data_IF_784666742281
#
_entry.id   IF_784666742281
#
_cell.length_a   1.000
_cell.length_b   1.000
_cell.length_c   1.000
_cell.angle_alpha   90.00
_cell.angle_beta   90.00
_cell.angle_gamma   90.00
#
_symmetry.space_group_name_H-M   'P 1'
#
loop_
_entity.id
_entity.type
_entity.pdbx_description
1 polymer ?
2 non-polymer ?
3 non-polymer ?
4 water ?
#
# COMPACT_ATOMS: atom_id res chain seq x y z
N UNK A 1 2.84 14.75 19.45
CA UNK A 1 2.41 15.62 18.33
C UNK A 1 1.32 14.94 17.52
N UNK A 2 0.55 15.74 16.79
CA UNK A 2 -0.52 15.21 15.95
C UNK A 2 -0.09 15.33 14.49
N UNK A 3 -0.61 14.44 13.65
CA UNK A 3 -0.28 14.47 12.24
C UNK A 3 -1.55 14.14 11.45
N UNK A 4 -1.45 14.30 10.13
CA UNK A 4 -2.56 13.97 9.24
C UNK A 4 -2.07 12.74 8.48
N UNK A 5 -2.63 11.58 8.81
CA UNK A 5 -2.27 10.33 8.18
C UNK A 5 -3.20 10.04 7.01
N UNK A 6 -2.61 9.65 5.88
CA UNK A 6 -3.38 9.30 4.70
C UNK A 6 -3.14 7.80 4.51
N UNK A 7 -4.17 7.02 4.78
CA UNK A 7 -4.08 5.56 4.70
C UNK A 7 -4.43 5.09 3.30
N UNK A 8 -3.53 4.28 2.73
CA UNK A 8 -3.66 3.77 1.37
C UNK A 8 -3.73 2.24 1.32
N UNK A 9 -4.89 1.75 0.93
CA UNK A 9 -5.14 0.30 0.84
C UNK A 9 -4.42 -0.32 -0.34
N UNK A 10 -4.41 -1.65 -0.38
CA UNK A 10 -3.76 -2.38 -1.46
C UNK A 10 -4.73 -2.75 -2.58
N UNK A 11 -4.22 -3.36 -3.63
CA UNK A 11 -5.09 -3.74 -4.74
C UNK A 11 -6.19 -4.69 -4.28
N UNK A 12 -7.34 -4.57 -4.93
CA UNK A 12 -8.52 -5.39 -4.65
C UNK A 12 -9.18 -5.07 -3.32
N UNK A 13 -8.63 -4.08 -2.61
CA UNK A 13 -9.18 -3.67 -1.32
C UNK A 13 -9.71 -2.24 -1.40
N UNK A 14 -10.05 -1.67 -0.25
CA UNK A 14 -10.56 -0.33 -0.20
C UNK A 14 -10.30 0.27 1.18
N UNK A 15 -10.76 1.50 1.39
CA UNK A 15 -10.56 2.18 2.66
C UNK A 15 -11.03 1.35 3.85
N UNK A 16 -12.01 0.49 3.62
CA UNK A 16 -12.56 -0.37 4.67
C UNK A 16 -11.54 -1.20 5.44
N UNK A 17 -10.40 -1.50 4.82
CA UNK A 17 -9.40 -2.30 5.51
C UNK A 17 -8.84 -1.55 6.73
N UNK A 18 -8.97 -0.23 6.72
CA UNK A 18 -8.48 0.60 7.81
C UNK A 18 -9.57 0.93 8.83
N UNK A 19 -10.68 0.20 8.80
CA UNK A 19 -11.78 0.53 9.71
C UNK A 19 -11.49 0.43 11.20
N UNK A 20 -10.44 -0.30 11.58
CA UNK A 20 -10.10 -0.40 12.99
C UNK A 20 -9.02 0.62 13.33
N UNK A 21 -8.04 0.78 12.45
CA UNK A 21 -6.95 1.71 12.70
C UNK A 21 -7.34 3.19 12.68
N UNK A 22 -8.21 3.57 11.74
CA UNK A 22 -8.61 4.97 11.63
C UNK A 22 -9.17 5.55 12.93
N UNK A 23 -10.19 4.91 13.54
CA UNK A 23 -10.68 5.50 14.79
C UNK A 23 -9.68 5.49 15.93
N UNK A 24 -8.77 4.53 15.94
CA UNK A 24 -7.76 4.48 16.99
C UNK A 24 -6.80 5.65 16.84
N UNK A 25 -6.40 5.95 15.61
CA UNK A 25 -5.49 7.07 15.39
C UNK A 25 -6.19 8.38 15.78
N UNK A 26 -7.49 8.47 15.48
CA UNK A 26 -8.24 9.67 15.83
C UNK A 26 -8.35 9.81 17.35
N UNK A 27 -8.40 8.68 18.05
CA UNK A 27 -8.49 8.70 19.51
C UNK A 27 -7.18 9.21 20.12
N UNK A 28 -6.13 9.26 19.30
CA UNK A 28 -4.83 9.75 19.75
C UNK A 28 -4.72 11.24 19.40
N UNK A 29 -5.74 11.75 18.69
CA UNK A 29 -5.77 13.16 18.32
C UNK A 29 -5.37 13.50 16.91
N UNK A 30 -5.13 12.47 16.09
CA UNK A 30 -4.71 12.70 14.71
C UNK A 30 -5.84 12.87 13.72
N UNK A 31 -5.51 13.43 12.57
CA UNK A 31 -6.47 13.61 11.49
C UNK A 31 -6.18 12.41 10.59
N UNK A 32 -7.22 11.74 10.12
CA UNK A 32 -7.02 10.58 9.26
C UNK A 32 -7.88 10.61 8.03
N UNK A 33 -7.27 10.32 6.89
CA UNK A 33 -7.98 10.24 5.62
C UNK A 33 -7.71 8.84 5.07
N UNK A 34 -8.78 8.08 4.86
CA UNK A 34 -8.66 6.72 4.31
C UNK A 34 -9.35 6.78 2.96
N UNK A 35 -8.57 6.74 1.90
CA UNK A 35 -9.09 6.84 0.55
C UNK A 35 -9.45 5.53 -0.14
N UNK A 36 -10.34 5.64 -1.12
CA UNK A 36 -10.68 4.51 -1.96
C UNK A 36 -9.96 4.89 -3.25
N UNK A 37 -9.04 4.06 -3.71
CA UNK A 37 -8.34 4.36 -4.96
C UNK A 37 -9.28 4.04 -6.12
N UNK A 38 -8.85 4.29 -7.36
CA UNK A 38 -9.71 4.05 -8.51
C UNK A 38 -10.20 2.61 -8.55
N UNK A 39 -11.48 2.44 -8.89
CA UNK A 39 -12.12 1.13 -9.01
C UNK A 39 -11.95 0.27 -7.76
N UNK A 40 -11.84 0.93 -6.61
CA UNK A 40 -11.66 0.23 -5.33
C UNK A 40 -12.69 0.66 -4.30
N UNK A 41 -12.99 -0.22 -3.37
CA UNK A 41 -13.98 0.10 -2.34
C UNK A 41 -15.27 0.53 -2.99
N UNK A 42 -15.78 1.71 -2.65
CA UNK A 42 -17.01 2.17 -3.26
C UNK A 42 -16.80 3.20 -4.37
N UNK A 43 -15.59 3.22 -4.93
CA UNK A 43 -15.30 4.12 -6.05
C UNK A 43 -16.19 3.60 -7.18
N UNK A 44 -16.82 4.52 -7.94
CA UNK A 44 -17.71 4.16 -9.05
C UNK A 44 -17.10 3.54 -10.30
N UNK A 45 -15.80 3.64 -10.48
CA UNK A 45 -15.16 3.08 -11.67
C UNK A 45 -14.94 1.57 -11.57
N UNK A 46 -14.85 0.92 -12.72
CA UNK A 46 -14.59 -0.52 -12.78
C UNK A 46 -13.14 -0.62 -13.23
N UNK A 47 -12.46 -1.69 -12.83
CA UNK A 47 -11.05 -1.84 -13.18
C UNK A 47 -10.73 -1.77 -14.66
N UNK A 48 -11.65 -2.21 -15.51
CA UNK A 48 -11.42 -2.18 -16.95
C UNK A 48 -11.26 -0.76 -17.50
N UNK A 49 -11.60 0.24 -16.69
CA UNK A 49 -11.50 1.65 -17.08
C UNK A 49 -10.12 2.21 -16.72
N UNK A 50 -9.36 1.45 -15.95
CA UNK A 50 -8.04 1.88 -15.48
C UNK A 50 -6.91 1.25 -16.28
N UNK A 51 -6.01 2.07 -16.79
CA UNK A 51 -4.93 1.54 -17.61
C UNK A 51 -3.51 1.53 -17.07
N UNK A 52 -3.33 1.98 -15.83
CA UNK A 52 -1.98 2.00 -15.25
C UNK A 52 -2.06 2.21 -13.74
N UNK A 53 -0.95 1.95 -13.06
CA UNK A 53 -0.91 2.13 -11.61
C UNK A 53 -1.04 3.62 -11.30
N UNK A 54 -0.63 4.47 -12.25
CA UNK A 54 -0.74 5.91 -12.04
C UNK A 54 -2.20 6.34 -12.08
N UNK A 55 -2.97 5.81 -13.02
CA UNK A 55 -4.39 6.15 -13.11
C UNK A 55 -5.09 5.59 -11.88
N UNK A 56 -4.68 4.41 -11.46
CA UNK A 56 -5.24 3.76 -10.29
C UNK A 56 -5.04 4.64 -9.05
N UNK A 57 -3.93 5.38 -9.04
CA UNK A 57 -3.59 6.28 -7.94
C UNK A 57 -4.29 7.64 -7.95
N UNK A 58 -5.12 7.89 -8.95
CA UNK A 58 -5.78 9.19 -9.06
C UNK A 58 -6.36 9.78 -7.77
N UNK A 59 -7.18 9.00 -7.03
CA UNK A 59 -7.74 9.59 -5.82
C UNK A 59 -6.69 10.13 -4.84
N UNK A 60 -5.55 9.47 -4.75
CA UNK A 60 -4.48 9.91 -3.86
C UNK A 60 -3.85 11.20 -4.39
N UNK A 61 -3.59 11.25 -5.68
CA UNK A 61 -2.99 12.44 -6.31
C UNK A 61 -3.93 13.62 -6.20
N UNK A 62 -5.22 13.39 -6.42
CA UNK A 62 -6.21 14.44 -6.34
C UNK A 62 -6.31 14.97 -4.91
N UNK A 63 -6.22 14.07 -3.93
CA UNK A 63 -6.28 14.46 -2.54
C UNK A 63 -5.09 15.34 -2.17
N UNK A 64 -3.89 14.93 -2.59
CA UNK A 64 -2.68 15.69 -2.28
C UNK A 64 -2.73 17.07 -2.94
N UNK A 65 -3.26 17.12 -4.16
CA UNK A 65 -3.37 18.37 -4.89
C UNK A 65 -4.25 19.36 -4.12
N UNK A 66 -5.27 18.84 -3.44
CA UNK A 66 -6.18 19.67 -2.67
C UNK A 66 -5.63 20.20 -1.34
N UNK A 67 -4.47 19.72 -0.93
CA UNK A 67 -3.87 20.19 0.32
C UNK A 67 -3.34 21.61 0.15
N UNK A 68 -3.77 22.54 1.02
CA UNK A 68 -3.30 23.93 0.92
C UNK A 68 -1.78 23.98 1.13
N UNK A 69 -1.10 25.00 0.57
CA UNK A 69 0.35 25.11 0.74
C UNK A 69 0.77 25.04 2.20
N UNK A 70 1.84 24.31 2.47
CA UNK A 70 2.33 24.20 3.84
C UNK A 70 1.86 22.98 4.61
N UNK A 71 0.73 22.42 4.20
CA UNK A 71 0.20 21.24 4.88
C UNK A 71 0.86 19.96 4.39
N UNK A 72 1.41 19.21 5.33
CA UNK A 72 2.08 17.95 5.01
C UNK A 72 1.33 16.78 5.65
N UNK A 73 1.47 15.61 5.04
CA UNK A 73 0.81 14.42 5.54
C UNK A 73 1.80 13.27 5.63
N UNK A 74 1.41 12.25 6.38
CA UNK A 74 2.22 11.04 6.50
C UNK A 74 1.43 9.98 5.76
N UNK A 75 2.02 9.46 4.69
CA UNK A 75 1.34 8.43 3.91
C UNK A 75 1.60 7.07 4.54
N UNK A 76 0.57 6.23 4.58
CA UNK A 76 0.71 4.89 5.14
C UNK A 76 0.14 3.94 4.10
N UNK A 77 0.99 3.12 3.48
CA UNK A 77 0.51 2.21 2.46
C UNK A 77 0.71 0.76 2.82
N UNK A 78 -0.31 -0.06 2.60
CA UNK A 78 -0.21 -1.48 2.90
C UNK A 78 -0.04 -2.30 1.62
N UNK A 79 0.75 -3.35 1.73
CA UNK A 79 0.99 -4.27 0.62
C UNK A 79 1.42 -3.58 -0.69
N UNK A 80 0.54 -3.49 -1.68
CA UNK A 80 0.91 -2.85 -2.94
C UNK A 80 0.85 -1.33 -2.87
N UNK A 81 0.36 -0.82 -1.75
CA UNK A 81 0.24 0.62 -1.56
C UNK A 81 1.54 1.38 -1.69
N UNK A 82 2.66 0.68 -1.48
CA UNK A 82 3.96 1.33 -1.60
C UNK A 82 4.17 1.92 -2.98
N UNK A 83 3.56 1.31 -4.00
CA UNK A 83 3.69 1.81 -5.36
C UNK A 83 2.90 3.11 -5.51
N UNK A 84 1.76 3.21 -4.85
CA UNK A 84 0.97 4.44 -4.91
C UNK A 84 1.76 5.55 -4.22
N UNK A 85 2.48 5.20 -3.16
CA UNK A 85 3.30 6.16 -2.44
C UNK A 85 4.39 6.73 -3.33
N UNK A 86 5.10 5.85 -4.05
CA UNK A 86 6.17 6.28 -4.94
C UNK A 86 5.64 7.22 -6.01
N UNK A 87 4.52 6.85 -6.61
CA UNK A 87 3.90 7.67 -7.65
C UNK A 87 3.54 9.03 -7.10
N UNK A 88 2.92 9.05 -5.92
CA UNK A 88 2.52 10.31 -5.29
C UNK A 88 3.71 11.17 -4.91
N UNK A 89 4.78 10.54 -4.44
CA UNK A 89 5.98 11.27 -4.02
C UNK A 89 6.69 11.99 -5.17
N UNK A 90 6.55 11.47 -6.38
CA UNK A 90 7.19 12.09 -7.53
C UNK A 90 6.38 13.26 -8.06
N UNK A 91 5.23 13.54 -7.44
CA UNK A 91 4.38 14.65 -7.85
C UNK A 91 4.16 15.65 -6.73
N UNK A 92 4.16 15.17 -5.48
CA UNK A 92 3.92 16.03 -4.32
C UNK A 92 4.88 15.77 -3.17
N UNK A 93 6.16 15.60 -3.47
CA UNK A 93 7.14 15.33 -2.42
C UNK A 93 7.13 16.37 -1.30
N UNK A 94 6.92 17.64 -1.65
CA UNK A 94 6.91 18.68 -0.62
C UNK A 94 5.75 18.58 0.38
N UNK A 95 4.73 17.81 0.04
CA UNK A 95 3.57 17.66 0.92
C UNK A 95 3.63 16.39 1.76
N UNK A 96 4.72 15.64 1.64
CA UNK A 96 4.87 14.40 2.37
C UNK A 96 5.93 14.50 3.47
N UNK A 97 5.48 14.42 4.72
CA UNK A 97 6.40 14.49 5.85
C UNK A 97 7.19 13.19 5.94
N UNK A 98 6.53 12.08 5.63
CA UNK A 98 7.14 10.77 5.66
C UNK A 98 6.19 9.75 5.06
N UNK A 99 6.73 8.59 4.69
CA UNK A 99 5.93 7.52 4.13
C UNK A 99 6.19 6.28 4.97
N UNK A 100 5.11 5.64 5.40
CA UNK A 100 5.19 4.43 6.20
C UNK A 100 4.72 3.26 5.35
N UNK A 101 5.56 2.24 5.26
CA UNK A 101 5.25 1.04 4.49
C UNK A 101 4.82 -0.03 5.49
N UNK A 102 3.64 -0.60 5.24
CA UNK A 102 2.98 -1.58 6.11
C UNK A 102 2.92 -2.91 5.36
N UNK A 103 3.86 -3.81 5.65
CA UNK A 103 3.98 -5.10 4.94
C UNK A 103 3.78 -4.73 3.47
N UNK A 104 4.51 -3.72 3.04
CA UNK A 104 4.36 -3.17 1.69
C UNK A 104 5.54 -3.30 0.76
N UNK A 105 5.25 -3.23 -0.53
CA UNK A 105 6.29 -3.25 -1.53
C UNK A 105 7.05 -1.94 -1.31
N UNK A 106 8.35 -1.99 -1.55
CA UNK A 106 9.21 -0.82 -1.38
C UNK A 106 9.96 -0.56 -2.67
N UNK A 107 9.36 0.21 -3.58
CA UNK A 107 10.02 0.51 -4.85
C UNK A 107 11.31 1.28 -4.61
N UNK A 108 12.21 1.28 -5.60
CA UNK A 108 13.45 2.03 -5.48
C UNK A 108 13.61 2.95 -6.69
N UNK A 109 14.78 3.55 -6.82
CA UNK A 109 15.03 4.47 -7.93
C UNK A 109 16.10 3.96 -8.90
N UNK A 110 16.79 2.89 -8.52
CA UNK A 110 17.84 2.34 -9.37
C UNK A 110 17.29 1.33 -10.40
N UNK A 111 16.16 0.70 -10.08
CA UNK A 111 15.58 -0.28 -10.99
C UNK A 111 14.21 0.14 -11.52
N UNK A 112 13.71 -0.59 -12.51
CA UNK A 112 12.41 -0.29 -13.11
C UNK A 112 11.34 -0.33 -12.03
N UNK A 113 10.22 0.40 -12.23
CA UNK A 113 9.14 0.42 -11.25
C UNK A 113 8.54 -0.95 -10.90
N UNK A 114 8.64 -1.91 -11.81
CA UNK A 114 8.08 -3.24 -11.56
C UNK A 114 9.03 -4.15 -10.79
N UNK A 115 10.27 -3.70 -10.61
CA UNK A 115 11.31 -4.48 -9.94
C UNK A 115 10.90 -5.30 -8.72
N UNK A 116 10.36 -4.66 -7.68
CA UNK A 116 9.98 -5.41 -6.49
C UNK A 116 8.76 -6.29 -6.70
N UNK A 117 7.93 -5.95 -7.67
CA UNK A 117 6.75 -6.75 -7.97
C UNK A 117 7.20 -8.04 -8.66
N UNK A 118 8.17 -7.91 -9.56
CA UNK A 118 8.70 -9.06 -10.26
C UNK A 118 9.33 -10.01 -9.25
N UNK A 119 10.00 -9.45 -8.25
CA UNK A 119 10.65 -10.26 -7.22
C UNK A 119 9.59 -10.97 -6.38
N UNK A 120 8.53 -10.24 -6.03
CA UNK A 120 7.45 -10.83 -5.23
C UNK A 120 6.87 -12.06 -5.94
N UNK A 121 6.66 -11.95 -7.24
CA UNK A 121 6.10 -13.06 -8.00
C UNK A 121 7.02 -14.27 -8.00
N UNK A 122 8.32 -14.03 -7.80
CA UNK A 122 9.29 -15.10 -7.75
C UNK A 122 9.20 -15.83 -6.40
N UNK A 123 9.11 -15.04 -5.33
CA UNK A 123 9.03 -15.59 -3.99
C UNK A 123 7.68 -16.23 -3.68
N UNK A 124 6.61 -15.64 -4.21
CA UNK A 124 5.26 -16.16 -3.99
C UNK A 124 4.57 -16.34 -5.34
N UNK A 125 4.88 -17.44 -6.05
CA UNK A 125 4.31 -17.74 -7.36
C UNK A 125 2.90 -18.33 -7.41
N UNK A 126 2.50 -19.04 -6.37
CA UNK A 126 1.18 -19.68 -6.33
C UNK A 126 0.13 -18.88 -5.55
N UNK A 127 -0.78 -18.23 -6.28
CA UNK A 127 -1.82 -17.44 -5.64
C UNK A 127 -3.10 -18.25 -5.40
N UNK A 128 -2.94 -19.56 -5.34
CA UNK A 128 -4.02 -20.50 -5.07
C UNK A 128 -5.28 -20.37 -5.92
N UNK A 129 -6.42 -20.09 -5.29
CA UNK A 129 -7.68 -20.00 -6.03
C UNK A 129 -7.98 -18.64 -6.66
N UNK A 130 -6.97 -17.78 -6.73
CA UNK A 130 -7.12 -16.47 -7.35
C UNK A 130 -7.41 -16.68 -8.83
N UNK A 131 -8.33 -15.89 -9.38
CA UNK A 131 -8.68 -16.01 -10.79
C UNK A 131 -8.14 -14.82 -11.57
N UNK A 132 -7.91 -15.03 -12.87
CA UNK A 132 -7.37 -13.98 -13.72
C UNK A 132 -8.20 -13.76 -14.97
N UNK A 133 -8.06 -12.58 -15.55
CA UNK A 133 -8.74 -12.22 -16.78
C UNK A 133 -7.92 -11.13 -17.45
N UNK A 134 -8.25 -10.82 -18.70
CA UNK A 134 -7.53 -9.80 -19.42
C UNK A 134 -8.47 -8.80 -20.03
N UNK A 135 -8.04 -7.55 -20.09
CA UNK A 135 -8.81 -6.50 -20.72
C UNK A 135 -7.83 -5.57 -21.41
N UNK A 136 -8.32 -4.77 -22.35
CA UNK A 136 -7.45 -3.87 -23.06
C UNK A 136 -7.79 -2.43 -22.76
N UNK A 137 -6.76 -1.63 -22.50
CA UNK A 137 -6.94 -0.21 -22.23
C UNK A 137 -5.75 0.54 -22.79
N UNK A 138 -6.04 1.56 -23.60
CA UNK A 138 -5.01 2.37 -24.22
C UNK A 138 -4.00 1.51 -24.99
N UNK A 139 -4.51 0.53 -25.74
CA UNK A 139 -3.68 -0.32 -26.55
C UNK A 139 -2.84 -1.37 -25.83
N UNK A 140 -3.02 -1.50 -24.52
CA UNK A 140 -2.25 -2.48 -23.76
C UNK A 140 -3.14 -3.55 -23.14
N UNK A 141 -2.64 -4.79 -23.14
CA UNK A 141 -3.36 -5.90 -22.55
C UNK A 141 -2.99 -5.93 -21.07
N UNK A 142 -3.99 -5.74 -20.21
CA UNK A 142 -3.76 -5.74 -18.78
C UNK A 142 -4.33 -7.00 -18.15
N UNK A 143 -3.59 -7.56 -17.20
CA UNK A 143 -4.04 -8.75 -16.50
C UNK A 143 -4.75 -8.36 -15.22
N UNK A 144 -6.03 -8.68 -15.16
CA UNK A 144 -6.82 -8.38 -13.97
C UNK A 144 -6.87 -9.62 -13.11
N UNK A 145 -7.24 -9.46 -11.85
CA UNK A 145 -7.34 -10.61 -10.96
C UNK A 145 -8.36 -10.39 -9.87
N UNK A 146 -8.86 -11.49 -9.34
CA UNK A 146 -9.80 -11.43 -8.24
C UNK A 146 -9.22 -12.41 -7.22
N UNK A 147 -8.81 -11.87 -6.07
CA UNK A 147 -8.21 -12.67 -5.02
C UNK A 147 -9.08 -13.83 -4.59
N UNK A 148 -8.49 -15.02 -4.56
CA UNK A 148 -9.24 -16.21 -4.17
C UNK A 148 -9.58 -16.20 -2.69
N UNK A 149 -10.75 -16.76 -2.35
CA UNK A 149 -11.18 -16.79 -0.96
C UNK A 149 -10.26 -17.63 -0.09
N UNK A 150 -9.68 -18.69 -0.65
CA UNK A 150 -8.77 -19.53 0.13
C UNK A 150 -7.47 -18.77 0.38
N UNK A 151 -6.99 -18.06 -0.65
CA UNK A 151 -5.77 -17.28 -0.51
C UNK A 151 -6.01 -16.21 0.56
N UNK A 152 -7.18 -15.58 0.50
CA UNK A 152 -7.52 -14.55 1.47
C UNK A 152 -7.50 -15.12 2.89
N UNK A 153 -8.14 -16.26 3.06
CA UNK A 153 -8.23 -16.91 4.36
C UNK A 153 -6.91 -17.37 4.94
N UNK A 154 -6.12 -18.06 4.13
CA UNK A 154 -4.86 -18.64 4.57
C UNK A 154 -3.62 -17.76 4.53
N UNK A 155 -3.51 -16.89 3.53
CA UNK A 155 -2.31 -16.07 3.41
C UNK A 155 -2.40 -14.58 3.72
N UNK A 156 -3.56 -13.98 3.52
CA UNK A 156 -3.72 -12.55 3.79
C UNK A 156 -4.34 -12.23 5.14
N UNK A 157 -5.39 -12.95 5.49
CA UNK A 157 -6.10 -12.73 6.76
C UNK A 157 -5.91 -13.91 7.69
N UNK A 158 -4.74 -14.53 7.61
CA UNK A 158 -4.38 -15.71 8.39
C UNK A 158 -4.91 -15.76 9.83
N UNK A 159 -4.66 -14.71 10.59
CA UNK A 159 -5.09 -14.68 11.99
C UNK A 159 -6.22 -13.71 12.31
N UNK A 160 -6.88 -13.19 11.27
CA UNK A 160 -7.99 -12.25 11.48
C UNK A 160 -9.24 -12.99 11.92
N UNK A 161 -10.13 -12.28 12.60
CA UNK A 161 -11.37 -12.90 13.05
C UNK A 161 -12.29 -13.25 11.88
N UNK A 162 -13.27 -14.15 12.10
CA UNK A 162 -14.18 -14.53 11.01
C UNK A 162 -14.98 -13.35 10.47
N UNK A 163 -15.25 -12.36 11.31
CA UNK A 163 -16.01 -11.19 10.86
C UNK A 163 -15.18 -10.28 9.97
N UNK A 164 -13.87 -10.31 10.14
CA UNK A 164 -12.98 -9.49 9.31
C UNK A 164 -12.77 -10.20 7.97
N UNK A 165 -12.59 -11.51 8.04
CA UNK A 165 -12.42 -12.30 6.82
C UNK A 165 -13.71 -12.16 5.98
N UNK A 166 -14.85 -12.13 6.65
CA UNK A 166 -16.12 -12.00 5.94
C UNK A 166 -16.17 -10.70 5.16
N UNK A 167 -15.71 -9.61 5.78
CA UNK A 167 -15.68 -8.32 5.11
C UNK A 167 -14.84 -8.42 3.83
N UNK A 168 -13.73 -9.14 3.91
CA UNK A 168 -12.86 -9.31 2.74
C UNK A 168 -13.60 -10.06 1.62
N UNK A 169 -14.31 -11.12 1.97
CA UNK A 169 -15.04 -11.88 0.95
C UNK A 169 -16.15 -11.05 0.33
N UNK A 170 -16.77 -10.20 1.13
CA UNK A 170 -17.86 -9.37 0.64
C UNK A 170 -17.39 -8.15 -0.16
N UNK A 171 -16.29 -7.54 0.28
CA UNK A 171 -15.82 -6.31 -0.33
C UNK A 171 -14.65 -6.31 -1.31
N UNK A 172 -13.82 -7.34 -1.32
CA UNK A 172 -12.71 -7.33 -2.28
C UNK A 172 -13.27 -7.37 -3.68
N UNK A 173 -12.66 -6.57 -4.56
CA UNK A 173 -13.10 -6.46 -5.94
C UNK A 173 -11.99 -6.83 -6.92
N UNK A 174 -12.35 -6.93 -8.19
CA UNK A 174 -11.37 -7.23 -9.23
C UNK A 174 -10.38 -6.08 -9.24
N UNK A 175 -9.11 -6.39 -9.50
CA UNK A 175 -8.11 -5.35 -9.56
C UNK A 175 -6.98 -5.77 -10.48
N UNK A 176 -5.86 -5.07 -10.39
CA UNK A 176 -4.71 -5.40 -11.21
C UNK A 176 -3.41 -4.84 -10.63
N UNK A 177 -2.30 -5.51 -10.93
CA UNK A 177 -0.98 -5.08 -10.50
C UNK A 177 -0.37 -4.20 -11.58
N UNK A 178 -0.97 -4.22 -12.78
CA UNK A 178 -0.48 -3.43 -13.91
C UNK A 178 1.01 -3.69 -14.04
N UNK A 179 1.43 -4.93 -13.81
CA UNK A 179 2.83 -5.29 -13.86
C UNK A 179 3.56 -4.93 -15.15
N UNK A 180 2.97 -5.27 -16.28
CA UNK A 180 3.61 -4.98 -17.57
C UNK A 180 3.68 -3.48 -17.85
N UNK A 181 2.73 -2.72 -17.30
CA UNK A 181 2.70 -1.28 -17.49
C UNK A 181 3.79 -0.66 -16.61
N UNK A 182 3.94 -1.17 -15.39
CA UNK A 182 4.96 -0.67 -14.49
C UNK A 182 6.35 -0.91 -15.10
N UNK A 183 6.51 -2.05 -15.76
CA UNK A 183 7.78 -2.42 -16.37
C UNK A 183 8.25 -1.40 -17.40
N UNK A 184 7.31 -0.73 -18.06
CA UNK A 184 7.65 0.25 -19.08
C UNK A 184 7.53 1.70 -18.61
N UNK A 185 7.18 1.88 -17.34
CA UNK A 185 7.02 3.20 -16.77
C UNK A 185 8.35 3.85 -16.43
N UNK A 186 8.43 5.19 -16.57
CA UNK A 186 9.71 5.85 -16.24
C UNK A 186 10.03 5.53 -14.78
N UNK A 187 11.33 5.44 -14.46
CA UNK A 187 11.77 5.14 -13.11
C UNK A 187 11.32 6.20 -12.10
N UNK A 188 11.16 5.78 -10.85
CA UNK A 188 10.80 6.73 -9.81
C UNK A 188 12.04 7.59 -9.64
N UNK A 189 11.86 8.88 -9.39
CA UNK A 189 12.99 9.80 -9.27
C UNK A 189 13.64 9.91 -7.90
N UNK A 190 14.92 10.25 -7.92
CA UNK A 190 15.69 10.41 -6.69
C UNK A 190 15.31 11.71 -5.98
N UNK A 191 15.01 12.75 -6.76
CA UNK A 191 14.65 14.04 -6.20
C UNK A 191 13.28 14.04 -5.53
N UNK A 192 12.36 13.24 -6.08
CA UNK A 192 11.03 13.18 -5.52
C UNK A 192 10.91 12.04 -4.53
N UNK A 193 10.50 10.88 -5.02
CA UNK A 193 10.34 9.69 -4.17
C UNK A 193 11.61 9.39 -3.37
N UNK A 194 12.76 9.49 -4.03
CA UNK A 194 14.01 9.18 -3.33
C UNK A 194 14.29 10.05 -2.12
N UNK A 195 13.78 11.28 -2.12
CA UNK A 195 14.04 12.21 -1.02
C UNK A 195 13.19 12.07 0.24
N UNK A 196 12.04 11.41 0.13
CA UNK A 196 11.17 11.28 1.30
C UNK A 196 11.64 10.28 2.35
N UNK A 197 11.28 10.55 3.59
CA UNK A 197 11.65 9.66 4.69
C UNK A 197 10.78 8.42 4.57
N UNK A 198 11.40 7.26 4.70
CA UNK A 198 10.71 5.99 4.56
C UNK A 198 10.85 5.10 5.79
N UNK A 199 9.71 4.74 6.37
CA UNK A 199 9.65 3.89 7.55
C UNK A 199 9.04 2.56 7.14
N UNK A 200 9.78 1.48 7.35
CA UNK A 200 9.35 0.14 6.94
C UNK A 200 8.87 -0.68 8.13
N UNK A 201 7.58 -1.03 8.11
CA UNK A 201 6.95 -1.82 9.17
C UNK A 201 6.57 -3.18 8.62
N UNK A 202 6.88 -4.25 9.36
CA UNK A 202 6.56 -5.59 8.89
C UNK A 202 6.56 -6.60 10.03
N UNK A 203 6.08 -7.80 9.72
CA UNK A 203 6.10 -8.91 10.67
C UNK A 203 6.63 -10.12 9.92
N UNK A 204 7.45 -10.94 10.58
CA UNK A 204 7.98 -12.12 9.93
C UNK A 204 6.96 -13.26 9.87
N UNK A 205 5.74 -12.99 10.33
CA UNK A 205 4.68 -13.98 10.31
C UNK A 205 3.74 -13.74 9.14
N UNK A 206 4.13 -12.82 8.25
CA UNK A 206 3.32 -12.50 7.07
C UNK A 206 3.37 -13.74 6.17
N UNK A 207 2.21 -14.28 5.82
CA UNK A 207 2.14 -15.48 4.99
C UNK A 207 2.09 -15.29 3.47
N UNK A 208 2.21 -14.04 3.02
CA UNK A 208 2.24 -13.79 1.58
C UNK A 208 3.49 -12.98 1.24
N UNK A 209 3.77 -11.96 2.03
CA UNK A 209 4.98 -11.15 1.83
C UNK A 209 5.94 -11.80 2.83
N UNK A 210 6.48 -12.94 2.42
CA UNK A 210 7.38 -13.74 3.24
C UNK A 210 8.65 -13.03 3.68
N UNK A 211 9.26 -13.49 4.79
CA UNK A 211 10.50 -12.87 5.29
C UNK A 211 11.57 -12.71 4.23
N UNK A 212 11.73 -13.71 3.38
CA UNK A 212 12.73 -13.64 2.32
C UNK A 212 12.51 -12.41 1.46
N UNK A 213 11.25 -12.13 1.14
CA UNK A 213 10.91 -10.98 0.32
C UNK A 213 11.10 -9.66 1.05
N UNK A 214 10.55 -9.56 2.26
CA UNK A 214 10.65 -8.31 3.00
C UNK A 214 12.09 -7.98 3.40
N UNK A 215 12.86 -8.98 3.80
CA UNK A 215 14.26 -8.75 4.18
C UNK A 215 15.06 -8.39 2.93
N UNK A 216 14.66 -8.93 1.78
CA UNK A 216 15.32 -8.63 0.52
C UNK A 216 15.06 -7.16 0.18
N UNK A 217 13.83 -6.69 0.39
CA UNK A 217 13.49 -5.31 0.09
C UNK A 217 14.26 -4.33 0.97
N UNK A 218 14.39 -4.67 2.26
CA UNK A 218 15.10 -3.82 3.20
C UNK A 218 16.57 -3.66 2.82
N UNK A 219 17.18 -4.74 2.33
CA UNK A 219 18.58 -4.70 1.92
C UNK A 219 18.73 -3.99 0.58
N UNK A 220 17.73 -4.14 -0.28
CA UNK A 220 17.76 -3.52 -1.59
C UNK A 220 17.68 -1.99 -1.57
N UNK A 221 16.85 -1.46 -0.69
CA UNK A 221 16.65 -0.03 -0.58
C UNK A 221 16.46 0.28 0.91
N UNK A 222 17.57 0.64 1.56
CA UNK A 222 17.60 0.90 2.99
C UNK A 222 16.63 1.95 3.52
N UNK A 223 15.66 1.51 4.35
CA UNK A 223 14.68 2.45 4.92
C UNK A 223 15.37 3.33 5.94
N UNK A 224 14.77 4.48 6.25
CA UNK A 224 15.34 5.39 7.24
C UNK A 224 15.13 4.79 8.63
N UNK A 225 14.09 3.97 8.76
CA UNK A 225 13.76 3.33 10.02
C UNK A 225 12.98 2.06 9.74
N UNK A 226 13.24 1.02 10.52
CA UNK A 226 12.55 -0.25 10.36
C UNK A 226 11.91 -0.66 11.68
N UNK A 227 10.63 -1.02 11.64
CA UNK A 227 9.92 -1.48 12.82
C UNK A 227 9.43 -2.89 12.53
N UNK A 228 9.76 -3.83 13.41
CA UNK A 228 9.32 -5.20 13.24
C UNK A 228 8.28 -5.49 14.31
N UNK A 229 7.07 -5.82 13.88
CA UNK A 229 5.97 -6.13 14.80
C UNK A 229 5.96 -7.64 15.01
N UNK A 230 5.94 -8.05 16.28
CA UNK A 230 5.93 -9.47 16.60
C UNK A 230 4.52 -10.05 16.48
N UNK A 231 4.43 -11.22 15.85
CA UNK A 231 3.13 -11.87 15.70
C UNK A 231 2.28 -11.24 14.62
N UNK A 232 0.96 -11.45 14.71
CA UNK A 232 0.05 -10.90 13.72
C UNK A 232 0.16 -11.58 12.37
N UNK A 233 -0.39 -10.94 11.35
CA UNK A 233 -0.34 -11.48 9.99
C UNK A 233 -0.15 -10.36 8.97
N UNK A 234 -0.42 -10.65 7.70
CA UNK A 234 -0.25 -9.66 6.66
C UNK A 234 -1.07 -8.39 6.93
N UNK A 235 -2.25 -8.55 7.52
CA UNK A 235 -3.10 -7.41 7.81
C UNK A 235 -2.90 -6.92 9.25
N UNK A 236 -1.71 -6.37 9.52
CA UNK A 236 -1.39 -5.87 10.85
C UNK A 236 -2.37 -4.79 11.32
N UNK A 237 -3.00 -4.07 10.39
CA UNK A 237 -3.93 -3.02 10.81
C UNK A 237 -5.21 -3.63 11.39
N UNK A 238 -5.34 -4.95 11.29
CA UNK A 238 -6.47 -5.67 11.85
C UNK A 238 -6.04 -6.54 13.04
N UNK A 239 -4.90 -7.22 12.90
CA UNK A 239 -4.41 -8.11 13.95
C UNK A 239 -3.50 -7.48 15.01
N UNK A 240 -2.90 -6.34 14.69
CA UNK A 240 -2.02 -5.64 15.61
C UNK A 240 -2.28 -4.15 15.50
N UNK A 241 -3.57 -3.79 15.49
CA UNK A 241 -4.00 -2.40 15.35
C UNK A 241 -3.33 -1.46 16.34
N UNK A 242 -3.31 -1.85 17.61
CA UNK A 242 -2.70 -1.01 18.65
C UNK A 242 -1.23 -0.79 18.41
N UNK A 243 -0.51 -1.86 18.04
CA UNK A 243 0.91 -1.78 17.78
C UNK A 243 1.19 -0.83 16.61
N UNK A 244 0.37 -0.92 15.56
CA UNK A 244 0.55 -0.05 14.41
C UNK A 244 0.31 1.41 14.82
N UNK A 245 -0.72 1.64 15.63
CA UNK A 245 -1.01 3.00 16.07
C UNK A 245 0.15 3.57 16.89
N UNK A 246 0.75 2.73 17.75
CA UNK A 246 1.86 3.18 18.58
C UNK A 246 3.04 3.57 17.68
N UNK A 247 3.30 2.75 16.67
CA UNK A 247 4.39 3.04 15.74
C UNK A 247 4.12 4.34 14.98
N UNK A 248 2.89 4.51 14.50
CA UNK A 248 2.54 5.71 13.77
C UNK A 248 2.66 6.95 14.66
N UNK A 249 2.35 6.81 15.95
CA UNK A 249 2.48 7.94 16.86
C UNK A 249 3.95 8.35 16.94
N UNK A 250 4.85 7.36 17.01
CA UNK A 250 6.27 7.69 17.09
C UNK A 250 6.73 8.37 15.81
N UNK A 251 6.22 7.90 14.67
CA UNK A 251 6.59 8.51 13.39
C UNK A 251 6.13 9.97 13.39
N UNK A 252 4.92 10.22 13.89
CA UNK A 252 4.38 11.57 13.94
C UNK A 252 5.25 12.46 14.83
N UNK A 253 5.82 11.88 15.87
CA UNK A 253 6.68 12.64 16.78
C UNK A 253 8.10 12.78 16.26
N UNK A 254 8.42 12.08 15.19
CA UNK A 254 9.76 12.11 14.62
C UNK A 254 9.90 12.91 13.33
N UNK A 255 8.93 12.78 12.43
CA UNK A 255 8.97 13.46 11.15
C UNK A 255 7.81 14.42 10.93
N UNK A 256 8.11 15.63 10.47
CA UNK A 256 7.07 16.62 10.21
C UNK A 256 7.44 17.51 9.03
#
# INVERSE_FOLDING_TARGET
AFAHFVLIHTICHGAWIWHKLKPLLEALGHKVTALDLAASGVDPRQIEEIGSFDEYSEPLLTFLEALPPGEKVILVGESCGGLNIAIAADKYCEKIAAAVFHNSVLPDTEHCPSYVVDKLMEVFPDWKDTTYFTYTKDGKEITGLKLGFTLLRENLYTLCGPEEYELAKMLTRKGSLFQNILAKRPFFTKEGYGSIKKIYVWTDQDEIFLPEFQLWQIENYKPDKVYKVEGGDHKLQLTKTKEIAEILQEVADTYN
#
